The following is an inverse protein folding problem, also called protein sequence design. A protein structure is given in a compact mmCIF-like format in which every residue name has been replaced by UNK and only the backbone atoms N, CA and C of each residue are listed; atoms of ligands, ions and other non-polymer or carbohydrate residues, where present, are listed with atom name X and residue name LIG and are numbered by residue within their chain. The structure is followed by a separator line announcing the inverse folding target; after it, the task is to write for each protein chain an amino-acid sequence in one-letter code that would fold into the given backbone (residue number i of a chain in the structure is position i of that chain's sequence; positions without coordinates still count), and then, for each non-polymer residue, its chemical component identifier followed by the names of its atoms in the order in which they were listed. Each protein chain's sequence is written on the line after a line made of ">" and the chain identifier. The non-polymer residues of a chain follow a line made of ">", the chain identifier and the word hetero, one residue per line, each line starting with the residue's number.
data_IF_702564679920
#
_entry.id   IF_702564679920
#
_cell.length_a   1.000
_cell.length_b   1.000
_cell.length_c   1.000
_cell.angle_alpha   90.00
_cell.angle_beta   90.00
_cell.angle_gamma   90.00
#
_symmetry.space_group_name_H-M   'P 1'
#
loop_
_entity.id
_entity.type
_entity.pdbx_description
1 polymer ?
#
# COMPACT_ATOMS: atom_id res chain seq x y z
N UNK A 1 -6.60 36.26 18.85
CA UNK A 1 -6.63 35.19 18.39
C UNK A 1 -7.93 34.53 18.79
N UNK A 2 -8.79 34.10 17.93
CA UNK A 2 -9.82 33.64 18.07
C UNK A 2 -10.10 32.21 18.50
N UNK A 3 -10.88 32.23 19.76
CA UNK A 3 -10.29 30.75 20.27
C UNK A 3 -11.71 29.94 19.38
N UNK A 4 -10.91 28.52 19.26
CA UNK A 4 -12.38 27.81 18.45
C UNK A 4 -13.49 27.60 19.36
N UNK A 5 -14.99 27.21 18.85
CA UNK A 5 -16.20 27.54 19.34
C UNK A 5 -16.29 26.17 19.90
N UNK A 6 -17.29 25.93 21.30
CA UNK A 6 -17.24 24.81 21.75
C UNK A 6 -17.58 23.57 21.15
N UNK A 7 -19.16 23.97 20.58
CA UNK A 7 -19.83 23.17 19.50
C UNK A 7 -19.14 22.59 18.28
N UNK A 8 -18.32 23.66 17.73
CA UNK A 8 -16.92 23.16 16.80
C UNK A 8 -16.04 22.07 17.16
N UNK A 9 -15.45 22.84 18.08
CA UNK A 9 -14.74 21.40 19.04
C UNK A 9 -15.20 20.32 19.18
N UNK A 10 -16.11 20.43 20.27
CA UNK A 10 -17.14 18.55 20.09
C UNK A 10 -17.74 17.97 19.00
N UNK A 11 -18.00 18.11 17.97
CA UNK A 11 -18.41 18.31 16.78
C UNK A 11 -17.55 17.43 16.08
N UNK A 12 -15.82 18.55 15.99
CA UNK A 12 -14.96 17.73 15.11
C UNK A 12 -14.36 16.76 15.76
N UNK A 13 -14.26 16.43 17.40
CA UNK A 13 -14.00 15.10 18.00
C UNK A 13 -14.81 13.88 17.80
N UNK A 14 -15.90 14.28 17.97
CA UNK A 14 -17.09 13.05 17.22
C UNK A 14 -16.86 12.80 16.21
N UNK A 15 -16.67 13.40 15.03
CA UNK A 15 -16.01 13.17 13.58
C UNK A 15 -14.36 12.12 13.66
N UNK A 16 -13.90 12.28 14.41
CA UNK A 16 -12.39 12.02 14.57
C UNK A 16 -12.60 10.47 15.56
N UNK A 17 -13.94 10.44 16.15
CA UNK A 17 -14.02 9.49 17.17
C UNK A 17 -15.05 8.08 16.40
N UNK A 18 -15.80 8.58 14.51
CA UNK A 18 -16.15 7.83 13.90
C UNK A 18 -15.38 7.04 12.99
N UNK A 19 -14.22 8.24 12.74
CA UNK A 19 -13.50 7.80 11.84
C UNK A 19 -12.31 6.51 12.75
N UNK A 20 -12.33 6.96 13.78
CA UNK A 20 -11.54 6.02 14.51
C UNK A 20 -12.55 4.58 14.96
N UNK A 21 -13.67 4.67 14.65
CA UNK A 21 -14.74 3.31 14.70
C UNK A 21 -14.68 2.82 13.47
N UNK A 22 -14.69 3.71 12.72
CA UNK A 22 -14.87 2.92 11.03
C UNK A 22 -13.25 2.45 10.29
N UNK A 23 -12.16 2.70 11.59
CA UNK A 23 -10.86 2.71 11.43
C UNK A 23 -10.29 0.98 10.70
N UNK A 24 -11.32 -0.24 11.28
CA UNK A 24 -10.79 -1.07 10.65
C UNK A 24 -11.83 -1.65 9.19
N UNK A 25 -12.38 -0.96 8.87
CA UNK A 25 -13.24 -1.19 7.81
C UNK A 25 -12.96 -0.41 6.60
N UNK A 26 -12.01 0.93 7.16
CA UNK A 26 -11.83 1.53 5.95
C UNK A 26 -10.04 1.07 5.62
N UNK A 27 -9.10 0.73 6.33
CA UNK A 27 -8.14 0.07 6.31
C UNK A 27 -8.36 -0.85 5.30
N UNK A 28 -9.32 -2.00 5.68
CA UNK A 28 -9.82 -2.83 4.84
C UNK A 28 -9.84 -2.38 3.27
N UNK A 29 -10.26 -1.69 3.14
CA UNK A 29 -10.66 -1.05 1.95
C UNK A 29 -8.81 -0.39 1.48
N UNK A 30 -8.77 0.31 1.62
CA UNK A 30 -7.20 0.82 1.44
C UNK A 30 -6.05 -0.46 1.09
N UNK A 31 -6.41 -1.63 1.71
CA UNK A 31 -5.57 -2.79 1.59
C UNK A 31 -5.63 -3.44 0.23
N UNK A 32 -7.41 -3.65 0.27
CA UNK A 32 -8.11 -4.25 -1.11
C UNK A 32 -7.25 -3.58 -2.32
N UNK A 33 -7.80 -2.34 -1.92
CA UNK A 33 -7.36 -1.42 -3.51
C UNK A 33 -5.94 -1.16 -3.26
N UNK A 34 -5.40 -1.76 -2.45
CA UNK A 34 -3.57 -1.22 -2.64
C UNK A 34 -3.02 -2.78 -3.50
N UNK A 35 -3.95 -3.58 -2.57
CA UNK A 35 -3.40 -4.85 -3.50
C UNK A 35 -3.99 -4.80 -4.94
N UNK A 36 -5.11 -4.51 -5.14
CA UNK A 36 -5.48 -5.13 -6.50
C UNK A 36 -4.63 -4.40 -7.80
N UNK A 37 -4.04 -3.01 -7.08
CA UNK A 37 -3.06 -2.18 -7.90
C UNK A 37 -1.96 -3.26 -8.48
N UNK A 38 -1.20 -3.73 -7.09
CA UNK A 38 -0.56 -4.46 -7.11
C UNK A 38 -0.35 -6.05 -8.55
N UNK A 39 -1.54 -6.69 -8.07
CA UNK A 39 -2.17 -7.58 -9.33
C UNK A 39 -2.28 -7.59 -10.39
N UNK A 40 -2.85 -6.26 -10.80
CA UNK A 40 -2.84 -5.20 -12.03
C UNK A 40 -1.75 -5.60 -12.70
N UNK A 41 -0.49 -4.74 -11.85
CA UNK A 41 0.89 -4.55 -12.08
C UNK A 41 0.98 -5.55 -12.45
N UNK A 42 1.27 -6.77 -11.85
CA UNK A 42 1.87 -8.15 -11.98
C UNK A 42 1.29 -8.50 -13.24
N UNK A 43 0.10 -8.54 -13.50
CA UNK A 43 -0.43 -8.99 -14.51
C UNK A 43 0.07 -8.61 -16.07
N UNK A 44 0.19 -7.06 -16.16
CA UNK A 44 0.74 -6.79 -17.05
C UNK A 44 2.29 -6.55 -17.27
N UNK A 45 2.91 -6.83 -16.27
CA UNK A 45 4.49 -7.04 -16.83
C UNK A 45 4.51 -8.51 -16.76
N UNK A 46 3.52 -9.27 -16.66
CA UNK A 46 3.64 -10.93 -17.28
C UNK A 46 2.90 -11.15 -18.12
N UNK A 47 2.15 -10.26 -19.05
CA UNK A 47 1.56 -10.62 -20.09
C UNK A 47 2.12 -11.69 -21.17
N UNK A 48 3.43 -10.85 -21.50
CA UNK A 48 4.22 -11.93 -22.39
C UNK A 48 4.92 -12.99 -22.20
N UNK A 49 4.58 -13.49 -20.72
CA UNK A 49 5.51 -14.21 -19.75
C UNK A 49 6.45 -13.95 -18.83
N UNK A 50 7.31 -14.23 -18.35
CA UNK A 50 8.03 -14.26 -17.40
C UNK A 50 9.62 -14.20 -18.20
N UNK A 51 10.42 -12.92 -18.48
CA UNK A 51 11.66 -13.21 -18.79
C UNK A 51 12.19 -13.40 -17.43
N UNK A 52 13.10 -14.42 -17.21
CA UNK A 52 13.61 -14.60 -15.94
C UNK A 52 14.76 -13.89 -16.03
N UNK A 53 15.26 -12.95 -16.60
CA UNK A 53 16.71 -11.50 -16.66
C UNK A 53 15.98 -10.71 -16.18
N UNK A 54 14.40 -10.57 -15.99
CA UNK A 54 13.46 -9.12 -15.83
C UNK A 54 12.89 -9.86 -14.45
N UNK A 55 12.92 -10.74 -13.89
CA UNK A 55 11.63 -11.32 -12.75
C UNK A 55 12.79 -10.18 -11.32
N UNK A 56 13.47 -10.20 -11.17
CA UNK A 56 14.16 -8.90 -10.03
C UNK A 56 13.70 -7.69 -10.49
N UNK A 57 13.54 -7.35 -11.58
CA UNK A 57 12.80 -5.75 -11.89
C UNK A 57 11.60 -6.20 -11.36
N UNK A 58 10.60 -7.07 -12.12
CA UNK A 58 9.27 -7.39 -12.00
C UNK A 58 9.02 -6.95 -10.04
N UNK A 59 10.28 -7.83 -9.57
CA UNK A 59 10.09 -7.98 -8.08
C UNK A 59 9.93 -6.31 -7.24
N UNK A 60 11.33 -6.05 -7.89
CA UNK A 60 11.67 -4.22 -7.43
C UNK A 60 10.26 -3.67 -8.16
N UNK A 61 9.95 -3.57 -8.99
CA UNK A 61 8.60 -2.13 -9.76
C UNK A 61 7.28 -2.90 -8.57
N UNK A 62 6.99 -3.72 -8.13
CA UNK A 62 6.22 -4.54 -7.67
C UNK A 62 6.32 -4.24 -6.10
N UNK A 63 7.09 -4.01 -5.68
CA UNK A 63 7.98 -3.48 -4.12
C UNK A 63 7.60 -1.84 -4.37
N UNK A 64 8.06 -1.35 -4.93
CA UNK A 64 8.02 0.63 -5.04
C UNK A 64 6.60 0.74 -5.66
N UNK A 65 5.63 0.03 -6.31
CA UNK A 65 4.80 0.34 -6.62
C UNK A 65 4.08 0.03 -5.23
N UNK A 66 3.73 -1.02 -4.70
CA UNK A 66 2.94 -1.75 -3.10
C UNK A 66 3.06 0.01 -2.26
N UNK A 67 4.43 0.63 -2.14
CA UNK A 67 4.40 1.61 -0.99
C UNK A 67 4.10 2.97 -2.02
N UNK A 68 4.42 2.87 -2.91
CA UNK A 68 3.39 4.42 -3.76
C UNK A 68 1.52 3.89 -3.54
N UNK A 69 1.11 2.92 -4.08
CA UNK A 69 -0.25 2.59 -4.13
C UNK A 69 -0.90 2.85 -2.47
N UNK A 70 0.23 2.29 -1.77
CA UNK A 70 -0.74 1.99 -0.08
C UNK A 70 -0.50 3.74 -0.04
N UNK A 71 0.52 4.69 0.03
CA UNK A 71 0.13 5.89 0.04
C UNK A 71 -0.44 6.58 -0.53
N UNK A 72 -0.89 6.81 -2.01
CA UNK A 72 -1.67 7.45 -2.57
C UNK A 72 -3.49 6.76 -2.16
N UNK A 73 -3.70 5.80 -1.86
CA UNK A 73 -5.29 5.38 -1.26
C UNK A 73 -5.26 5.67 0.28
N UNK A 74 -4.16 5.77 0.96
CA UNK A 74 -4.09 6.79 2.42
C UNK A 74 -4.50 8.38 2.31
N UNK A 75 -4.11 8.98 1.32
CA UNK A 75 -4.21 10.54 0.72
C UNK A 75 -5.71 10.47 0.22
N UNK A 76 -6.07 9.32 -0.23
CA UNK A 76 -7.33 9.19 -1.02
C UNK A 76 -8.47 8.89 0.04
N UNK A 77 -8.75 8.45 0.72
CA UNK A 77 -9.05 7.74 1.70
C UNK A 77 -9.34 8.57 3.05
N UNK A 78 -7.92 9.57 3.70
CA UNK A 78 -7.80 9.63 4.68
C UNK A 78 -7.53 11.41 4.56
N UNK A 79 -6.60 12.05 3.85
CA UNK A 79 -6.64 13.30 3.10
C UNK A 79 -7.67 14.01 2.83
N UNK A 80 -8.90 13.61 2.41
CA UNK A 80 -10.36 14.10 1.88
C UNK A 80 -10.90 14.48 3.41
N UNK A 81 -10.95 13.57 4.29
CA UNK A 81 -11.78 13.98 5.68
C UNK A 81 -10.79 14.78 6.49
N UNK A 82 -9.63 14.66 6.35
CA UNK A 82 -8.96 15.44 7.56
C UNK A 82 -8.96 17.43 6.49
N UNK A 83 -8.87 17.70 5.15
CA UNK A 83 -9.32 18.46 4.25
C UNK A 83 -10.73 18.86 4.76
N UNK A 84 -11.84 18.07 4.64
CA UNK A 84 -13.00 18.28 4.95
C UNK A 84 -12.90 19.00 6.66
N UNK A 85 -12.47 18.49 7.68
CA UNK A 85 -12.25 18.70 9.19
C UNK A 85 -11.43 20.23 9.28
N UNK A 86 -10.65 19.87 8.27
CA UNK A 86 -9.86 21.56 8.37
C UNK A 86 -10.34 22.90 7.69
N UNK A 87 -11.26 22.27 6.57
CA UNK A 87 -12.20 23.47 6.32
C UNK A 87 -13.44 24.18 7.12
N UNK A 88 -13.75 23.29 7.79
CA UNK A 88 -14.74 23.89 8.68
C UNK A 88 -14.02 24.42 9.95
N UNK A 89 -13.00 24.77 10.06
CA UNK A 89 -12.29 25.84 10.90
C UNK A 89 -12.77 27.36 10.61
N UNK A 90 -12.84 27.81 11.70
CA UNK A 90 -13.12 29.48 11.38
C UNK A 90 -11.57 30.08 10.61
N UNK A 91 -12.01 31.32 9.64
CA UNK A 91 -10.77 31.99 9.44
C UNK A 91 -9.55 32.70 9.98
N UNK A 92 -8.63 32.33 9.85
CA UNK A 92 -7.55 32.99 10.56
C UNK A 92 -6.85 32.11 11.19
N UNK A 93 -8.09 30.49 11.53
CA UNK A 93 -6.86 29.41 12.26
C UNK A 93 -6.34 28.29 11.72
N UNK A 94 -5.24 28.62 12.27
CA UNK A 94 -4.27 27.27 10.97
C UNK A 94 -4.65 25.98 11.08
N UNK A 95 -5.09 25.21 10.17
CA UNK A 95 -5.81 23.99 10.50
C UNK A 95 -4.67 22.92 10.83
N UNK A 96 -5.43 22.00 11.71
CA UNK A 96 -4.11 20.98 12.49
C UNK A 96 -3.59 20.69 11.55
N UNK A 97 -2.53 20.02 11.20
CA UNK A 97 -1.68 18.83 10.70
C UNK A 97 -2.23 17.81 11.43
N UNK A 98 -2.80 16.38 10.52
CA UNK A 98 -3.10 15.30 10.73
C UNK A 98 -1.46 14.65 11.10
N UNK A 99 -0.60 15.02 10.32
CA UNK A 99 0.37 14.12 9.84
C UNK A 99 0.40 13.28 9.09
N UNK A 100 -0.79 12.52 8.49
CA UNK A 100 -0.81 11.60 7.77
C UNK A 100 -0.24 11.34 6.72
N UNK A 101 0.19 12.38 5.92
CA UNK A 101 0.88 11.92 4.32
C UNK A 101 2.00 11.80 4.95
N UNK A 102 3.24 12.11 5.86
CA UNK A 102 3.70 12.02 6.82
C UNK A 102 4.26 10.54 7.14
N UNK A 103 3.31 10.20 7.90
CA UNK A 103 2.95 8.89 8.23
C UNK A 103 2.48 7.65 7.24
N UNK A 104 2.19 7.98 6.24
CA UNK A 104 1.55 7.00 5.20
C UNK A 104 2.65 6.50 4.63
N UNK A 105 3.54 8.03 3.93
CA UNK A 105 4.71 7.63 3.23
C UNK A 105 5.84 6.70 4.46
N UNK A 106 5.91 7.22 5.65
CA UNK A 106 6.90 6.50 6.50
C UNK A 106 5.91 5.12 6.83
N UNK A 107 5.31 4.72 6.31
CA UNK A 107 4.26 3.30 6.77
C UNK A 107 4.38 2.39 5.49
N UNK A 108 4.39 3.13 4.43
CA UNK A 108 4.67 2.54 2.71
C UNK A 108 5.78 2.21 2.68
N UNK A 109 6.79 2.71 3.23
CA UNK A 109 8.27 2.50 3.29
C UNK A 109 8.86 1.33 3.72
N UNK A 110 8.05 1.29 5.03
CA UNK A 110 8.17 -0.14 6.01
C UNK A 110 7.48 -1.37 5.63
N UNK A 111 5.79 -0.97 4.95
CA UNK A 111 5.37 -2.23 4.58
C UNK A 111 6.24 -2.46 3.19
N UNK A 112 7.06 -2.01 2.15
CA UNK A 112 7.82 -2.28 1.40
C UNK A 112 9.12 -3.38 2.16
N UNK A 113 9.60 -2.80 3.03
CA UNK A 113 10.73 -3.43 3.86
C UNK A 113 10.06 -5.01 4.40
N UNK A 114 8.88 -4.76 5.07
CA UNK A 114 8.40 -6.28 5.74
C UNK A 114 7.95 -6.95 4.54
N UNK A 115 7.49 -6.57 3.75
CA UNK A 115 6.64 -7.49 2.49
C UNK A 115 7.67 -7.59 1.16
N UNK A 116 8.96 -7.37 1.26
CA UNK A 116 9.56 -7.66 0.81
C UNK A 116 10.16 -8.99 0.53
N UNK A 117 10.70 -9.60 1.78
CA UNK A 117 11.58 -10.59 2.04
C UNK A 117 10.01 -12.03 1.53
N UNK A 118 9.35 -11.63 1.38
CA UNK A 118 7.00 -12.33 1.31
C UNK A 118 7.77 -12.31 0.08
N UNK A 119 7.61 -11.32 -0.99
CA UNK A 119 7.90 -11.09 -2.36
C UNK A 119 8.95 -11.91 -3.09
N UNK A 120 10.24 -11.97 -2.23
CA UNK A 120 11.48 -12.31 -2.60
C UNK A 120 10.79 -14.13 -2.47
N UNK A 121 10.11 -14.55 -1.39
CA UNK A 121 10.19 -15.82 -1.11
C UNK A 121 8.94 -16.54 -2.43
N UNK A 122 8.23 -15.84 -2.39
CA UNK A 122 7.21 -15.62 -3.71
C UNK A 122 7.82 -16.06 -5.17
N UNK A 123 8.72 -15.15 -5.59
CA UNK A 123 9.20 -15.33 -7.15
C UNK A 123 10.34 -16.35 -6.73
N UNK A 124 10.97 -16.85 -5.67
CA UNK A 124 11.95 -17.90 -5.69
C UNK A 124 11.13 -19.27 -6.21
N UNK A 125 9.53 -19.39 -5.05
CA UNK A 125 8.78 -20.88 -5.14
C UNK A 125 8.45 -20.47 -6.81
N UNK A 126 8.44 -19.19 -8.03
CA UNK A 126 8.06 -19.64 -9.45
C UNK A 126 8.63 -19.83 -10.23
N UNK A 127 10.18 -19.58 -10.23
CA UNK A 127 11.16 -20.00 -10.48
C UNK A 127 11.33 -21.77 -10.96
N UNK A 128 11.39 -22.52 -12.20
CA UNK A 128 11.88 -23.70 -12.36
C UNK A 128 13.01 -23.81 -12.27
N UNK A 129 14.01 -24.72 -11.52
CA UNK A 129 14.90 -25.39 -10.92
C UNK A 129 15.90 -24.90 -12.24
N UNK A 130 17.33 -24.47 -11.89
CA UNK A 130 18.37 -23.85 -13.19
C UNK A 130 18.92 -25.26 -13.92
N UNK A 131 18.56 -26.20 -13.34
CA UNK A 131 18.75 -27.69 -13.98
C UNK A 131 17.49 -27.61 -15.66
N UNK A 132 16.78 -26.77 -15.63
CA UNK A 132 15.68 -26.57 -16.67
C UNK A 132 16.53 -25.75 -17.75
N UNK A 133 16.89 -24.74 -17.44
CA UNK A 133 17.79 -24.02 -18.40
C UNK A 133 18.98 -24.40 -18.76
N UNK A 134 20.08 -25.13 -18.00
CA UNK A 134 20.61 -26.13 -18.62
C UNK A 134 20.88 -27.42 -19.37
N UNK A 135 19.48 -27.72 -19.05
CA UNK A 135 18.66 -28.86 -20.45
C UNK A 135 18.51 -28.28 -21.85
N UNK A 136 18.55 -27.02 -21.59
CA UNK A 136 17.59 -26.26 -22.97
C UNK A 136 18.78 -25.85 -23.81
N UNK A 137 19.86 -25.39 -22.91
CA UNK A 137 21.29 -25.21 -23.86
C UNK A 137 21.68 -26.33 -24.45
N UNK A 138 21.31 -27.69 -23.98
CA UNK A 138 21.64 -28.81 -24.82
C UNK A 138 21.07 -29.51 -25.87
N UNK A 139 19.84 -28.50 -26.07
CA UNK A 139 19.05 -28.81 -27.41
C UNK A 139 19.51 -28.29 -28.82
N UNK A 140 20.11 -28.73 -29.34
CA UNK A 140 20.68 -27.95 -30.63
C UNK A 140 20.05 -27.61 -31.44
N UNK A 141 18.86 -27.45 -31.38
CA UNK A 141 17.84 -26.64 -32.56
C UNK A 141 17.35 -25.27 -31.66
N UNK A 142 17.66 -23.89 -32.45
CA UNK A 142 17.28 -23.09 -32.02
C UNK A 142 15.65 -22.22 -31.97
N UNK A 143 15.11 -22.66 -33.14
CA UNK A 143 13.40 -22.95 -33.09
C UNK A 143 12.83 -23.52 -31.96
N UNK A 144 13.02 -24.93 -32.26
CA UNK A 144 12.38 -25.73 -30.98
C UNK A 144 12.84 -24.96 -29.47
N UNK A 145 14.21 -24.39 -29.01
CA UNK A 145 14.63 -24.27 -28.39
C UNK A 145 13.72 -22.60 -27.31
N UNK A 146 13.31 -21.68 -28.28
CA UNK A 146 12.69 -20.53 -28.59
C UNK A 146 11.25 -20.68 -27.82
N UNK A 147 10.82 -21.82 -29.09
CA UNK A 147 9.19 -21.89 -28.67
C UNK A 147 8.76 -22.17 -27.66
N UNK A 148 9.90 -23.60 -26.96
CA UNK A 148 9.63 -23.88 -25.69
C UNK A 148 10.01 -23.13 -24.64
N UNK A 149 10.45 -21.97 -24.89
CA UNK A 149 11.55 -20.83 -23.75
C UNK A 149 9.72 -20.04 -23.63
N UNK A 150 9.38 -19.74 -25.12
CA UNK A 150 8.40 -19.06 -24.44
C UNK A 150 7.14 -19.66 -23.82
N UNK A 151 6.74 -20.85 -24.04
CA UNK A 151 5.75 -21.70 -23.81
C UNK A 151 5.76 -22.03 -22.12
N UNK A 152 6.88 -22.00 -21.61
CA UNK A 152 7.26 -22.01 -20.46
C UNK A 152 7.29 -20.84 -19.61
N UNK A 153 7.98 -19.57 -20.07
CA UNK A 153 7.84 -18.22 -20.14
C UNK A 153 6.61 -17.76 -19.39
N UNK A 154 5.42 -18.17 -19.98
CA UNK A 154 4.03 -18.08 -19.91
C UNK A 154 3.60 -18.97 -18.68
N UNK A 155 3.97 -20.19 -18.62
CA UNK A 155 3.40 -21.27 -17.40
C UNK A 155 4.07 -20.75 -16.28
N UNK A 156 5.37 -19.91 -16.33
CA UNK A 156 5.95 -19.59 -15.10
C UNK A 156 5.30 -18.55 -14.45
N UNK A 157 5.20 -17.36 -15.38
CA UNK A 157 4.06 -15.89 -15.59
C UNK A 157 3.22 -16.54 -14.43
N UNK A 158 2.11 -17.78 -15.35
CA UNK A 158 1.03 -18.07 -14.60
C UNK A 158 1.31 -18.60 -13.64
N UNK A 159 2.64 -19.78 -12.82
CA UNK A 159 2.32 -19.77 -11.29
C UNK A 159 2.39 -18.75 -10.43
N UNK A 160 3.67 -17.59 -11.23
CA UNK A 160 3.92 -15.99 -10.05
C UNK A 160 2.36 -15.55 -10.21
N UNK A 161 1.53 -15.40 -10.81
CA UNK A 161 0.03 -14.91 -10.46
C UNK A 161 -0.26 -15.51 -9.25
N UNK A 162 -0.58 -17.12 -9.86
CA UNK A 162 -1.55 -17.81 -8.75
C UNK A 162 -0.85 -17.98 -7.43
N UNK A 163 0.84 -17.85 -7.28
CA UNK A 163 1.03 -17.72 -5.88
C UNK A 163 0.93 -16.68 -5.49
N UNK A 164 0.86 -15.70 -6.71
CA UNK A 164 0.47 -13.93 -5.39
C UNK A 164 -0.99 -13.85 -5.11
N UNK A 165 -1.83 -14.51 -5.51
CA UNK A 165 -3.00 -14.54 -5.44
C UNK A 165 -3.27 -15.34 -4.21
N UNK A 166 -3.03 -16.41 -3.98
CA UNK A 166 -2.75 -17.28 -2.83
C UNK A 166 -2.19 -16.60 -1.85
N UNK A 167 -1.42 -16.06 -1.92
CA UNK A 167 -1.22 -14.74 -1.07
C UNK A 167 -1.74 -13.53 -0.43
N UNK A 168 -2.51 -13.42 -1.37
CA UNK A 168 -3.24 -11.94 -1.09
C UNK A 168 -3.93 -11.99 0.54
N UNK A 169 -4.32 -12.88 0.99
CA UNK A 169 -5.25 -12.93 2.50
C UNK A 169 -4.22 -12.56 3.47
N UNK A 170 -3.24 -12.71 3.29
CA UNK A 170 -2.03 -12.35 3.74
C UNK A 170 -1.17 -11.20 4.07
N UNK A 171 -1.14 -10.99 2.57
CA UNK A 171 -0.46 -9.44 2.11
C UNK A 171 -1.59 -8.30 2.83
N UNK A 172 -2.77 -8.39 2.13
CA UNK A 172 -4.02 -7.74 2.53
C UNK A 172 -4.26 -7.53 3.89
N UNK A 173 -4.05 -8.56 5.12
CA UNK A 173 -3.95 -8.46 6.69
C UNK A 173 -3.02 -7.46 6.64
N UNK A 174 -1.74 -7.56 6.74
CA UNK A 174 -0.42 -6.68 7.13
C UNK A 174 -0.79 -5.28 6.50
N UNK A 175 -1.45 -5.01 5.41
CA UNK A 175 -1.75 -3.79 4.84
C UNK A 175 -2.78 -3.31 5.73
N UNK A 176 -3.89 -3.84 5.92
CA UNK A 176 -4.84 -3.50 6.82
C UNK A 176 -4.70 -2.88 8.36
N UNK A 177 -3.62 -3.83 8.79
CA UNK A 177 -2.97 -3.37 9.96
C UNK A 177 -2.72 -2.21 10.28
N UNK A 178 -1.25 -1.93 8.85
CA UNK A 178 -0.86 -0.90 8.90
C UNK A 178 -1.73 0.56 8.89
N UNK A 179 -2.48 0.24 8.12
CA UNK A 179 -3.62 1.55 7.52
C UNK A 179 -4.42 1.68 9.07
N UNK A 180 -4.96 0.22 9.59
CA UNK A 180 -5.73 1.07 10.92
C UNK A 180 -4.34 1.84 11.91
N UNK A 181 -3.58 0.77 12.23
CA UNK A 181 -2.60 2.05 13.15
C UNK A 181 -2.42 3.77 12.63
N UNK A 182 -2.34 3.36 11.19
CA UNK A 182 -2.33 5.08 10.71
C UNK A 182 -3.38 6.25 10.85
N UNK A 183 -4.57 5.57 10.94
CA UNK A 183 -5.76 6.44 10.58
C UNK A 183 -5.40 6.66 12.32
N UNK A 184 -5.65 6.04 13.77
CA UNK A 184 -5.66 6.23 14.81
C UNK A 184 -4.93 7.18 14.97
N UNK A 185 -3.35 6.88 14.63
CA UNK A 185 -2.28 7.85 15.08
C UNK A 185 -2.70 9.17 14.51
N UNK A 186 -2.88 8.91 13.23
CA UNK A 186 -3.71 10.75 12.54
C UNK A 186 -4.83 11.15 13.41
N UNK A 187 -5.84 10.48 13.88
CA UNK A 187 -7.18 10.68 14.92
C UNK A 187 -6.36 11.61 15.79
N UNK A 188 -5.47 10.46 16.04
CA UNK A 188 -4.90 11.06 17.74
C UNK A 188 -4.07 12.36 18.01
N UNK A 189 -3.68 12.43 16.54
CA UNK A 189 -2.46 14.10 16.75
C UNK A 189 -3.53 15.27 16.32
N UNK A 190 -4.36 14.89 15.39
CA UNK A 190 -5.29 15.93 14.95
C UNK A 190 -6.24 16.17 16.31
N UNK A 191 -6.66 15.31 16.88
CA UNK A 191 -7.56 15.52 18.42
C UNK A 191 -6.37 16.78 19.22
N UNK A 192 -5.18 16.25 19.21
CA UNK A 192 -4.37 16.84 20.40
C UNK A 192 -4.18 18.05 19.57
N UNK A 193 -3.69 18.48 18.31
CA UNK A 193 -3.86 19.79 17.78
C UNK A 193 -4.77 20.68 18.07
N UNK A 194 -6.10 20.07 17.79
CA UNK A 194 -7.54 20.75 18.30
C UNK A 194 -7.52 21.17 19.31
N UNK A 195 -7.18 20.33 20.45
CA UNK A 195 -6.92 20.80 21.90
C UNK A 195 -6.04 22.42 22.03
N UNK A 196 -4.78 21.76 21.20
CA UNK A 196 -3.63 22.90 21.33
C UNK A 196 -4.69 24.40 21.07
N UNK A 197 -5.55 24.86 20.05
CA UNK A 197 -6.03 25.41 19.27
C UNK A 197 -7.02 25.86 20.60
N UNK A 198 -7.35 25.20 21.39
CA UNK A 198 -9.11 25.48 21.71
C UNK A 198 -8.88 26.12 23.25
N UNK A 199 -7.12 25.74 24.12
CA UNK A 199 -6.08 26.67 25.00
C UNK A 199 -5.26 26.67 24.41
N UNK A 200 -5.00 28.21 23.34
CA UNK A 200 -3.52 28.72 23.98
C UNK A 200 -3.20 29.03 24.96
N UNK A 201 -2.24 28.22 25.18
CA UNK A 201 -1.09 28.67 26.68
C UNK A 201 -1.02 29.81 26.66
N UNK A 202 -1.63 30.43 27.39
CA UNK A 202 -1.60 31.94 27.68
C UNK A 202 0.48 31.87 28.04
N UNK A 203 0.86 32.74 27.02
CA UNK A 203 1.99 33.53 26.30
C UNK A 203 2.17 35.24 26.78
#
# INVERSE_FOLDING_TARGET
>A
MTALPQDLFERQLAELDDLRQEAASLARVIADETWDCIEQELEQLTEDGVFWDLADHIQFSLQTQLGMMFDQRCEYWLGQRFERLASQLPAGVAAPDSGHGFYSLLKGLRLNQQLASSLEALFARSKPGIFSLIGRALIDDVEYACEHMEKDAHKDAARLRQNLYNARPDFTRQISQTATLLIYKSCHQYAEALKQLRSPSAA
#
